data_IF_955764850732
#
_entry.id   IF_955764850732
#
_cell.length_a   1.000
_cell.length_b   1.000
_cell.length_c   1.000
_cell.angle_alpha   90.00
_cell.angle_beta   90.00
_cell.angle_gamma   90.00
#
_symmetry.space_group_name_H-M   'P 1'
#
loop_
_entity.id
_entity.type
_entity.pdbx_description
1 polymer ?
#
# COMPACT_ATOMS: atom_id res chain seq x y z
N UNK A 1 7.81 -7.82 3.50
CA UNK A 1 7.35 -6.49 2.41
C UNK A 1 7.85 -5.61 2.99
N UNK A 2 7.96 -4.92 4.42
CA UNK A 2 8.74 -3.44 5.04
C UNK A 2 10.31 -3.72 4.86
N UNK A 3 10.90 -5.09 5.24
CA UNK A 3 12.27 -4.89 5.05
C UNK A 3 12.88 -4.96 3.46
N UNK A 4 12.27 -5.10 2.39
CA UNK A 4 12.57 -5.13 0.76
C UNK A 4 12.21 -3.32 0.90
N UNK A 5 11.16 -2.72 1.33
CA UNK A 5 10.93 -1.50 1.19
C UNK A 5 12.04 -0.52 1.58
N UNK A 6 12.58 -0.82 3.04
CA UNK A 6 13.87 -0.45 3.82
C UNK A 6 15.60 -0.18 3.38
N UNK A 7 16.16 1.15 3.24
CA UNK A 7 17.41 0.82 2.60
C UNK A 7 17.75 0.05 3.21
N UNK A 8 19.46 -1.00 2.27
CA UNK A 8 19.97 -1.70 3.07
C UNK A 8 20.44 -1.47 4.44
N UNK A 9 20.58 -2.70 5.57
CA UNK A 9 21.03 -2.59 6.16
C UNK A 9 22.66 -2.30 6.47
N UNK A 10 23.15 -2.50 5.35
CA UNK A 10 24.97 -2.28 5.43
C UNK A 10 25.36 -0.67 4.73
N UNK A 11 24.73 -0.19 3.68
CA UNK A 11 24.60 0.51 3.04
C UNK A 11 23.75 2.19 3.19
N UNK A 12 22.68 1.74 3.89
CA UNK A 12 21.57 2.78 3.74
C UNK A 12 21.02 3.64 2.89
N UNK A 13 21.51 2.71 1.61
CA UNK A 13 20.89 3.19 0.35
C UNK A 13 19.98 2.20 0.15
N UNK A 14 18.17 2.88 -0.39
CA UNK A 14 17.49 2.27 -1.18
C UNK A 14 17.75 2.16 -2.53
N UNK A 15 17.83 0.61 -2.61
CA UNK A 15 17.63 0.05 -3.75
C UNK A 15 16.79 -0.75 -4.86
N UNK A 16 16.14 0.28 -5.77
CA UNK A 16 14.91 -0.27 -6.47
C UNK A 16 14.95 -1.98 -7.15
N UNK A 17 15.77 -2.90 -6.96
CA UNK A 17 16.10 -4.05 -7.51
C UNK A 17 15.75 -4.99 -6.21
N UNK A 18 15.73 -4.51 -5.28
CA UNK A 18 15.89 -5.01 -4.17
C UNK A 18 14.27 -5.42 -3.62
N UNK A 19 13.59 -3.87 -4.11
CA UNK A 19 11.96 -3.88 -4.42
C UNK A 19 11.37 -4.91 -5.39
N UNK A 20 11.80 -5.18 -6.18
CA UNK A 20 11.20 -5.68 -7.26
C UNK A 20 11.10 -7.37 -7.45
N UNK A 21 12.35 -7.43 -6.69
CA UNK A 21 13.15 -8.49 -6.21
C UNK A 21 12.11 -9.82 -5.36
N UNK A 22 11.49 -8.73 -4.52
CA UNK A 22 10.43 -9.39 -3.21
C UNK A 22 8.95 -9.69 -3.79
N UNK A 23 8.61 -7.98 -4.41
CA UNK A 23 7.03 -8.48 -5.38
C UNK A 23 7.58 -9.10 -6.80
N UNK A 24 8.56 -9.43 -6.97
CA UNK A 24 8.44 -10.31 -8.52
C UNK A 24 7.66 -12.29 -7.82
N UNK A 25 7.58 -12.53 -6.51
CA UNK A 25 7.40 -13.94 -5.58
C UNK A 25 5.83 -13.47 -5.15
N UNK A 26 4.96 -11.90 -5.45
CA UNK A 26 3.86 -12.04 -4.75
C UNK A 26 3.14 -10.61 -5.86
N UNK A 27 2.44 -11.51 -7.15
CA UNK A 27 1.58 -11.19 -7.41
C UNK A 27 0.35 -10.69 -6.90
N UNK A 28 0.09 -10.37 -5.80
CA UNK A 28 -1.43 -10.01 -5.41
C UNK A 28 -0.87 -8.55 -5.23
N UNK A 29 0.42 -7.68 -5.12
CA UNK A 29 1.09 -6.62 -4.34
C UNK A 29 0.92 -5.59 -5.80
N UNK A 30 0.35 -6.15 -6.89
CA UNK A 30 0.56 -5.68 -8.45
C UNK A 30 -0.65 -4.03 -8.12
N UNK A 31 -1.84 -4.46 -7.75
CA UNK A 31 -2.79 -3.28 -7.19
C UNK A 31 -2.36 -2.52 -6.59
N UNK A 32 -1.61 -2.94 -5.73
CA UNK A 32 -1.08 -1.22 -4.83
C UNK A 32 0.19 -0.47 -5.66
N UNK A 33 1.14 -1.46 -6.06
CA UNK A 33 2.19 -0.94 -6.46
C UNK A 33 1.80 0.12 -7.80
N UNK A 34 0.68 -0.30 -8.81
CA UNK A 34 -0.14 0.74 -9.70
C UNK A 34 0.07 2.45 -9.33
N UNK A 35 -0.97 2.27 -7.98
CA UNK A 35 -1.05 3.17 -7.49
C UNK A 35 0.17 4.23 -6.41
N UNK A 36 1.24 3.45 -6.36
CA UNK A 36 2.47 4.22 -5.72
C UNK A 36 3.46 4.46 -6.93
N UNK A 37 3.19 3.88 -8.11
CA UNK A 37 3.98 4.40 -9.29
C UNK A 37 3.04 5.87 -10.18
N UNK A 38 1.69 5.83 -9.63
CA UNK A 38 0.89 7.13 -10.22
C UNK A 38 1.45 8.28 -9.21
N UNK A 39 0.90 9.37 -10.40
CA UNK A 39 1.23 10.79 -9.56
C UNK A 39 0.05 11.07 -8.43
N UNK A 40 -0.54 9.69 -7.71
CA UNK A 40 -1.14 9.95 -6.50
C UNK A 40 -0.02 8.87 -5.39
N UNK A 41 0.94 8.36 -5.88
CA UNK A 41 1.72 8.15 -4.94
C UNK A 41 2.40 9.18 -4.05
N UNK A 42 2.87 10.80 -4.68
CA UNK A 42 3.81 11.56 -4.18
C UNK A 42 2.30 12.77 -4.13
N UNK A 43 1.63 12.66 -3.08
CA UNK A 43 0.64 13.99 -2.99
C UNK A 43 1.23 15.76 -2.82
N UNK A 44 0.82 16.30 -3.77
CA UNK A 44 0.97 17.92 -3.33
C UNK A 44 0.79 18.17 -1.75
N UNK A 45 -0.24 17.64 -1.33
CA UNK A 45 -0.57 18.53 -0.41
C UNK A 45 -1.67 17.24 0.57
N UNK A 46 -1.76 17.24 2.00
CA UNK A 46 -2.22 16.18 2.75
C UNK A 46 -4.40 16.83 2.53
N UNK A 47 -4.30 17.76 2.07
CA UNK A 47 -5.75 18.25 1.86
C UNK A 47 -6.49 17.79 0.71
N UNK A 48 -5.30 17.16 -0.42
CA UNK A 48 -5.87 16.86 -1.82
C UNK A 48 -5.81 15.10 -2.29
N UNK A 49 -5.41 14.88 -0.49
CA UNK A 49 -4.87 13.31 -0.38
C UNK A 49 -6.39 12.74 -0.31
N UNK A 50 -7.18 11.49 -1.53
CA UNK A 50 -8.29 10.79 -0.75
C UNK A 50 -7.46 9.39 0.08
N UNK A 51 -8.61 10.11 1.06
CA UNK A 51 -8.39 8.57 2.03
C UNK A 51 -9.26 7.35 1.97
N UNK A 52 -8.84 5.95 2.10
CA UNK A 52 -9.39 4.94 1.50
C UNK A 52 -9.76 3.76 3.63
N UNK A 53 -10.39 3.44 3.59
CA UNK A 53 -10.39 1.96 4.69
C UNK A 53 -9.32 1.47 4.88
N UNK A 54 -9.18 1.14 3.48
CA UNK A 54 -8.48 -0.17 2.76
C UNK A 54 -9.23 -1.34 3.63
N UNK A 55 -9.31 -1.60 4.79
CA UNK A 55 -9.68 -3.08 5.03
C UNK A 55 -11.30 -2.97 5.07
N UNK A 56 -12.51 -4.27 4.89
CA UNK A 56 -13.55 -3.77 4.89
C UNK A 56 -14.05 -4.33 6.13
N UNK A 57 -15.02 -2.93 6.58
CA UNK A 57 -15.87 -3.68 8.69
C UNK A 57 -16.87 -3.83 8.09
N UNK A 58 -17.50 -4.73 9.05
CA UNK A 58 -18.72 -5.43 9.77
C UNK A 58 -19.23 -4.12 10.14
N UNK A 59 -20.21 -3.58 9.93
CA UNK A 59 -21.07 -3.15 11.07
C UNK A 59 -22.48 -3.65 11.26
N UNK A 60 -22.37 -4.14 12.94
CA UNK A 60 -23.81 -4.92 13.45
C UNK A 60 -24.64 -4.17 14.17
N UNK A 61 -25.36 -3.30 13.23
CA UNK A 61 -27.14 -3.07 13.73
C UNK A 61 -27.67 -4.08 13.79
N UNK A 62 -28.36 -4.21 15.50
CA UNK A 62 -28.87 -5.51 15.83
C UNK A 62 -29.66 -6.88 14.98
N UNK A 63 -29.49 -6.60 13.39
CA UNK A 63 -30.20 -7.69 12.74
C UNK A 63 -29.73 -7.63 11.32
N UNK A 64 -29.00 -7.05 11.17
CA UNK A 64 -28.44 -6.75 9.23
C UNK A 64 -27.00 -6.28 9.54
N UNK A 65 -25.94 -7.46 9.29
CA UNK A 65 -24.39 -7.27 8.77
C UNK A 65 -23.96 -6.49 7.30
N UNK A 66 -23.86 -5.15 7.68
CA UNK A 66 -23.61 -4.22 6.45
C UNK A 66 -22.45 -3.98 5.85
N UNK A 67 -21.89 -4.62 5.42
CA UNK A 67 -20.42 -4.62 4.40
C UNK A 67 -20.32 -2.69 4.28
N UNK A 68 -19.14 -1.92 5.03
CA UNK A 68 -18.79 -0.66 4.83
C UNK A 68 -16.97 -1.09 4.54
N UNK A 69 -16.90 0.00 3.51
CA UNK A 69 -15.83 -0.59 3.07
C UNK A 69 -14.86 0.80 3.99
#
# INVERSE_FOLDING_TARGET
MVHALKPKPKAHIQENWRILDFFSHHPESLHMFTFLFDNVGIPANFHHMDSSGVNTYTLDDEAVTVGCK
#
